data_IF_372573860687
#
_entry.id   IF_372573860687
#
_cell.length_a   1.000
_cell.length_b   1.000
_cell.length_c   1.000
_cell.angle_alpha   90.00
_cell.angle_beta   90.00
_cell.angle_gamma   90.00
#
_symmetry.space_group_name_H-M   'P 1'
#
loop_
_entity.id
_entity.type
_entity.pdbx_description
1 polymer ?
#
# COMPACT_ATOMS: atom_id res chain seq x y z
N UNK A 1 31.11 21.69 41.60
CA UNK A 1 30.63 23.40 41.33
C UNK A 1 30.78 23.38 39.58
N UNK A 2 31.34 22.70 38.96
CA UNK A 2 30.95 23.04 37.34
C UNK A 2 29.83 22.29 36.74
N UNK A 3 29.04 21.41 37.02
CA UNK A 3 27.98 20.73 36.73
C UNK A 3 26.46 22.06 37.45
N UNK A 4 26.60 23.09 38.16
CA UNK A 4 25.87 24.25 38.21
C UNK A 4 26.12 25.17 37.63
N UNK A 5 27.42 25.33 36.97
CA UNK A 5 27.52 26.92 36.07
C UNK A 5 27.09 26.20 34.72
N UNK A 6 26.90 25.20 34.06
CA UNK A 6 26.81 24.32 33.26
C UNK A 6 24.95 24.81 33.08
N UNK A 7 25.18 24.29 33.89
CA UNK A 7 23.21 24.46 34.26
C UNK A 7 22.39 25.60 33.96
N UNK A 8 23.35 26.74 34.28
CA UNK A 8 23.23 28.50 34.45
C UNK A 8 23.40 28.60 33.30
N UNK A 9 24.34 28.44 32.32
CA UNK A 9 24.83 28.48 31.15
C UNK A 9 23.53 28.43 29.87
N UNK A 10 23.10 27.12 30.44
CA UNK A 10 21.74 26.86 29.49
C UNK A 10 20.49 27.47 29.49
N UNK A 11 20.50 27.30 31.01
CA UNK A 11 19.16 28.07 30.99
C UNK A 11 19.23 29.96 30.74
N UNK A 12 20.40 30.15 30.60
CA UNK A 12 20.60 31.44 30.25
C UNK A 12 21.01 31.55 28.38
N UNK A 13 20.98 30.40 27.64
CA UNK A 13 20.64 30.27 26.29
C UNK A 13 19.08 30.12 25.97
N UNK A 14 18.63 29.66 26.72
CA UNK A 14 17.46 29.23 26.38
C UNK A 14 16.48 30.50 26.94
N UNK A 15 16.54 31.57 27.88
CA UNK A 15 15.89 33.04 27.98
C UNK A 15 16.12 33.81 26.51
N UNK A 16 17.77 33.88 25.75
CA UNK A 16 17.87 34.67 24.96
C UNK A 16 17.79 34.03 23.63
N UNK A 17 17.16 32.83 23.23
CA UNK A 17 16.73 32.31 22.25
C UNK A 17 15.52 32.78 21.86
N UNK A 18 14.65 33.21 22.51
CA UNK A 18 13.32 34.19 22.33
C UNK A 18 13.29 35.38 22.18
N UNK A 19 14.47 36.10 22.35
CA UNK A 19 14.89 38.08 22.23
C UNK A 19 16.16 38.16 22.04
N UNK A 20 16.43 38.34 20.75
CA UNK A 20 17.38 39.25 20.27
C UNK A 20 18.31 38.60 18.95
N UNK A 21 19.05 39.25 18.26
CA UNK A 21 19.10 39.39 16.57
C UNK A 21 19.86 37.97 16.30
N UNK A 22 20.18 37.22 15.14
CA UNK A 22 20.44 36.15 14.72
C UNK A 22 21.92 36.18 14.83
N UNK A 23 22.45 37.15 14.48
CA UNK A 23 23.79 37.14 14.29
C UNK A 23 24.81 36.85 16.08
N UNK A 24 24.10 36.84 17.12
CA UNK A 24 24.99 37.36 18.22
C UNK A 24 24.58 35.73 18.79
N UNK A 25 23.61 34.76 18.51
CA UNK A 25 22.86 33.37 18.67
C UNK A 25 24.33 32.46 17.63
N UNK A 26 24.67 32.51 16.87
CA UNK A 26 25.49 31.86 15.97
C UNK A 26 27.03 31.68 16.82
N UNK A 27 27.23 33.12 17.17
CA UNK A 27 28.55 33.12 17.93
C UNK A 27 28.80 32.82 19.11
N UNK A 28 27.70 32.04 19.70
CA UNK A 28 27.60 31.60 21.44
C UNK A 28 27.82 30.02 21.08
N UNK A 29 27.18 29.69 20.10
CA UNK A 29 26.73 27.89 20.20
C UNK A 29 28.41 27.46 19.41
N UNK A 30 29.14 28.29 18.79
CA UNK A 30 30.26 27.60 18.01
C UNK A 30 31.27 27.98 19.14
N UNK A 31 31.09 28.50 20.29
CA UNK A 31 32.19 28.57 21.33
C UNK A 31 31.95 27.43 22.25
N UNK A 32 30.87 26.55 22.11
CA UNK A 32 30.47 25.46 23.29
C UNK A 32 30.77 24.22 22.64
N UNK A 33 31.87 22.88 23.27
CA UNK A 33 32.02 21.77 23.89
C UNK A 33 31.04 21.06 23.07
N UNK A 34 32.09 19.94 22.35
CA UNK A 34 31.28 19.36 21.62
C UNK A 34 29.74 18.20 22.30
N UNK A 35 30.24 18.14 23.71
CA UNK A 35 28.91 18.02 24.52
C UNK A 35 28.10 18.59 24.73
N UNK A 36 28.60 20.10 25.41
CA UNK A 36 27.74 20.89 25.62
C UNK A 36 26.77 21.03 23.81
N UNK A 37 26.93 21.13 22.97
CA UNK A 37 26.43 21.27 21.60
C UNK A 37 25.51 20.15 21.80
N UNK A 38 25.62 18.77 22.02
CA UNK A 38 25.06 17.29 21.81
C UNK A 38 24.00 17.45 22.97
N UNK A 39 24.36 17.68 24.15
CA UNK A 39 23.00 18.32 25.53
C UNK A 39 21.95 19.28 24.64
N UNK A 40 22.30 20.43 23.92
CA UNK A 40 22.06 21.60 23.62
C UNK A 40 20.95 20.93 22.53
N UNK A 41 21.19 20.12 21.83
CA UNK A 41 20.47 19.49 20.43
C UNK A 41 19.20 18.80 21.10
N UNK A 42 19.74 17.85 21.66
CA UNK A 42 18.89 16.98 22.19
C UNK A 42 17.57 17.33 23.20
N UNK A 43 18.45 18.42 24.08
CA UNK A 43 16.97 19.53 24.78
C UNK A 43 16.10 19.86 23.50
N UNK A 44 16.83 20.39 22.81
CA UNK A 44 16.28 21.36 21.67
C UNK A 44 15.13 20.33 20.63
N UNK A 45 15.34 19.49 20.71
CA UNK A 45 14.78 18.35 19.66
C UNK A 45 13.96 17.72 20.90
N UNK A 46 13.64 17.33 21.64
CA UNK A 46 13.07 16.96 22.36
C UNK A 46 11.39 17.43 22.60
N UNK A 47 11.91 19.02 22.92
CA UNK A 47 10.78 20.25 23.25
C UNK A 47 10.60 20.30 21.80
N UNK A 48 11.27 20.14 20.92
CA UNK A 48 10.37 19.95 19.25
C UNK A 48 9.25 18.93 19.57
N UNK A 49 9.77 17.72 19.78
CA UNK A 49 9.31 16.78 19.83
C UNK A 49 7.49 17.03 20.83
N UNK A 50 8.06 17.56 21.92
CA UNK A 50 6.58 17.35 22.97
C UNK A 50 5.37 18.53 22.31
N UNK A 51 6.25 19.75 21.45
CA UNK A 51 5.23 20.54 20.97
C UNK A 51 4.78 20.43 19.65
N UNK A 52 5.39 19.28 19.16
CA UNK A 52 4.67 18.94 18.02
C UNK A 52 3.03 18.11 18.72
N UNK A 53 3.51 16.93 19.03
CA UNK A 53 2.94 15.99 19.78
C UNK A 53 1.27 16.70 20.53
N UNK A 54 2.33 18.03 20.93
CA UNK A 54 0.62 18.90 21.79
C UNK A 54 -0.35 19.78 20.51
N UNK A 55 0.40 19.83 19.09
CA UNK A 55 -0.11 20.39 17.85
C UNK A 55 0.32 22.09 17.88
N UNK A 56 1.61 22.24 18.96
CA UNK A 56 2.03 23.40 18.65
C UNK A 56 2.99 23.77 17.65
N UNK A 57 2.68 23.65 16.11
CA UNK A 57 3.58 23.53 15.51
C UNK A 57 4.10 24.36 14.57
N UNK A 58 3.83 25.59 15.50
CA UNK A 58 5.03 26.80 15.22
C UNK A 58 6.07 26.90 16.12
N UNK A 59 5.82 26.32 17.27
CA UNK A 59 7.24 26.35 18.09
C UNK A 59 7.91 24.96 17.94
N UNK A 60 7.33 24.13 17.12
CA UNK A 60 7.89 22.79 17.08
C UNK A 60 8.69 23.24 16.06
N UNK A 61 8.77 23.46 15.36
CA UNK A 61 9.35 24.24 13.70
C UNK A 61 10.43 25.08 14.37
N UNK A 62 9.99 25.92 15.09
CA UNK A 62 10.95 27.11 15.89
C UNK A 62 12.32 25.89 16.24
N UNK A 63 11.87 25.05 17.32
CA UNK A 63 12.91 24.20 18.20
C UNK A 63 13.53 23.28 17.07
N UNK A 64 12.87 22.90 15.90
CA UNK A 64 13.34 21.54 15.43
C UNK A 64 14.36 22.46 14.20
N UNK A 65 14.29 23.89 13.99
CA UNK A 65 15.44 24.80 12.98
C UNK A 65 16.62 25.12 13.81
N UNK A 66 16.03 25.81 15.13
CA UNK A 66 16.92 25.91 16.30
C UNK A 66 18.40 24.38 16.76
N UNK A 67 17.67 23.16 16.41
CA UNK A 67 18.28 21.71 16.51
C UNK A 67 19.78 21.79 15.59
N UNK A 68 18.95 22.16 14.23
CA UNK A 68 19.68 22.05 13.43
C UNK A 68 20.45 23.45 13.12
N UNK A 69 20.71 24.47 13.86
CA UNK A 69 21.98 25.24 13.99
C UNK A 69 22.72 25.03 14.91
N UNK A 70 22.68 23.72 15.67
CA UNK A 70 23.01 22.92 16.64
C UNK A 70 24.07 21.82 15.67
N UNK A 71 23.59 21.18 15.20
CA UNK A 71 23.60 19.79 14.51
C UNK A 71 22.76 20.04 12.99
N UNK A 72 23.71 20.04 11.94
CA UNK A 72 22.95 20.24 10.54
C UNK A 72 22.95 19.07 10.18
N UNK A 73 23.55 17.83 10.46
CA UNK A 73 23.48 16.67 10.54
C UNK A 73 22.43 15.71 11.12
N UNK A 74 21.70 16.59 11.67
CA UNK A 74 20.14 15.56 12.38
C UNK A 74 19.00 15.43 11.37
N UNK A 75 19.03 13.71 10.68
CA UNK A 75 18.23 14.03 10.01
C UNK A 75 17.14 13.89 10.40
N UNK A 76 16.79 13.07 11.74
CA UNK A 76 15.31 13.11 12.52
C UNK A 76 15.17 14.38 12.82
N UNK A 77 15.15 15.83 12.75
CA UNK A 77 14.84 17.11 12.86
C UNK A 77 14.57 17.39 11.22
N UNK A 78 15.07 17.57 9.92
CA UNK A 78 14.66 17.76 8.82
C UNK A 78 13.41 16.52 8.68
N UNK A 79 13.47 15.14 8.97
CA UNK A 79 12.05 14.52 8.69
C UNK A 79 11.12 15.27 9.36
N UNK A 80 11.18 15.47 10.72
CA UNK A 80 9.70 16.16 11.80
C UNK A 80 9.48 17.25 11.34
N UNK A 81 10.27 18.57 10.29
CA UNK A 81 9.95 19.69 10.19
C UNK A 81 9.23 19.41 8.58
N UNK A 82 9.50 18.37 7.83
CA UNK A 82 8.64 18.19 6.69
C UNK A 82 7.60 17.23 7.43
N UNK A 83 7.06 16.50 8.41
CA UNK A 83 6.01 16.30 9.08
C UNK A 83 4.77 17.46 9.52
N UNK A 84 5.60 18.60 9.86
CA UNK A 84 5.11 19.68 10.24
C UNK A 84 4.65 20.76 8.86
N UNK A 85 5.45 20.64 7.96
CA UNK A 85 4.93 20.99 6.50
C UNK A 85 3.90 20.72 6.12
N UNK A 86 3.63 18.84 6.09
CA UNK A 86 2.94 18.11 5.32
C UNK A 86 1.25 18.34 6.38
N UNK A 87 1.13 18.56 7.33
CA UNK A 87 0.20 19.14 8.40
C UNK A 87 -0.60 20.53 7.95
N UNK A 88 0.54 21.34 7.78
CA UNK A 88 0.13 22.23 7.07
C UNK A 88 -0.25 22.72 5.26
N UNK A 89 -0.35 21.42 4.59
CA UNK A 89 -0.06 21.22 3.45
C UNK A 89 0.79 21.87 2.57
N UNK A 90 1.76 22.46 2.73
CA UNK A 90 3.21 22.70 2.27
C UNK A 90 4.01 21.95 1.70
N UNK A 91 3.11 20.86 1.01
CA UNK A 91 4.06 19.78 0.58
C UNK A 91 5.33 19.81 -0.40
N UNK A 92 5.23 21.30 -0.84
CA UNK A 92 6.90 21.31 -1.43
C UNK A 92 7.88 21.60 -0.52
N UNK A 93 7.61 22.30 0.42
CA UNK A 93 8.76 22.83 1.29
C UNK A 93 9.01 21.54 2.27
N UNK A 94 7.84 20.71 2.52
CA UNK A 94 7.83 19.20 3.34
C UNK A 94 8.68 18.47 2.60
N UNK A 95 8.56 18.47 0.93
CA UNK A 95 9.59 17.74 0.08
C UNK A 95 11.03 18.15 -0.16
N UNK A 96 11.16 19.10 0.61
CA UNK A 96 12.79 20.02 0.55
C UNK A 96 13.26 19.36 1.70
N UNK A 97 12.62 19.23 2.79
CA UNK A 97 13.14 18.87 3.86
C UNK A 97 13.30 17.18 4.20
N UNK A 98 11.93 16.70 3.67
CA UNK A 98 12.20 15.00 3.67
C UNK A 98 13.39 14.90 2.83
N UNK A 99 13.92 15.17 1.27
CA UNK A 99 15.00 15.14 0.77
C UNK A 99 16.24 15.11 1.68
N UNK A 100 16.37 16.54 2.53
CA UNK A 100 17.28 16.26 3.32
C UNK A 100 17.93 15.24 4.54
N UNK A 101 16.45 14.48 4.83
CA UNK A 101 16.43 13.76 5.62
C UNK A 101 16.94 12.65 5.01
N UNK A 102 16.60 12.58 3.62
CA UNK A 102 17.13 11.12 3.13
C UNK A 102 18.62 11.56 2.57
N UNK A 103 19.39 12.61 2.24
CA UNK A 103 20.74 12.66 2.18
C UNK A 103 21.66 12.62 3.35
N UNK A 104 21.33 12.26 4.48
CA UNK A 104 21.90 12.47 5.37
C UNK A 104 21.83 10.98 5.99
N UNK A 105 20.82 10.52 5.89
CA UNK A 105 20.58 9.04 5.91
C UNK A 105 20.17 8.28 4.90
N UNK A 106 20.43 7.72 3.87
CA UNK A 106 19.50 7.08 2.55
C UNK A 106 18.80 5.86 2.60
N UNK A 107 19.03 5.35 3.57
CA UNK A 107 19.13 3.62 3.95
C UNK A 107 17.76 3.79 5.02
N UNK A 108 17.08 4.61 5.89
CA UNK A 108 16.13 4.69 6.64
C UNK A 108 15.03 4.98 5.82
N UNK A 109 14.03 3.32 6.27
CA UNK A 109 13.29 2.84 5.70
C UNK A 109 12.03 3.89 5.99
N UNK A 110 11.57 5.21 6.66
CA UNK A 110 11.10 6.36 7.53
C UNK A 110 10.72 7.25 6.40
N UNK A 111 12.20 7.48 6.36
CA UNK A 111 12.64 8.62 5.34
C UNK A 111 12.55 8.60 3.81
N UNK A 112 12.76 7.94 3.56
CA UNK A 112 12.62 6.99 2.25
C UNK A 112 11.27 6.73 1.62
N UNK A 113 10.27 6.26 2.44
CA UNK A 113 8.76 6.34 2.37
C UNK A 113 7.98 7.27 2.06
N UNK A 114 8.02 8.29 3.46
CA UNK A 114 7.76 9.91 3.35
C UNK A 114 8.09 10.57 2.16
N UNK A 115 9.50 10.77 1.90
CA UNK A 115 9.98 11.52 0.80
C UNK A 115 9.58 10.65 -0.94
N UNK A 116 8.86 9.81 -1.10
CA UNK A 116 7.91 9.29 -1.98
C UNK A 116 6.66 9.08 -2.24
N UNK A 117 6.35 9.47 -0.97
CA UNK A 117 5.15 9.73 -0.59
C UNK A 117 4.58 11.09 -0.76
N UNK A 118 5.84 12.23 -0.98
CA UNK A 118 5.57 13.67 -0.91
C UNK A 118 5.79 13.76 -2.45
N UNK A 119 7.27 13.22 -2.86
CA UNK A 119 6.86 12.82 -4.50
C UNK A 119 5.87 12.86 -4.90
N UNK A 120 5.21 11.42 -4.87
CA UNK A 120 3.37 11.39 -5.23
C UNK A 120 2.92 12.52 -5.54
N UNK A 121 2.51 12.89 -3.76
CA UNK A 121 1.62 14.26 -3.67
C UNK A 121 2.28 15.52 -4.68
N UNK A 122 3.50 15.60 -5.19
CA UNK A 122 3.78 16.92 -5.31
C UNK A 122 3.78 15.82 -7.62
N UNK A 123 3.10 15.14 -7.84
CA UNK A 123 3.16 14.81 -9.34
C UNK A 123 4.31 14.22 -9.49
N UNK A 124 4.91 13.88 -9.03
CA UNK A 124 6.28 13.40 -9.09
C UNK A 124 6.44 12.50 -9.13
N UNK A 125 5.49 11.18 -9.79
CA UNK A 125 5.29 9.87 -9.52
C UNK A 125 6.45 8.91 -10.23
N UNK A 126 6.98 9.38 -11.26
CA UNK A 126 7.84 8.35 -11.84
C UNK A 126 9.38 8.58 -10.58
N UNK A 127 9.46 9.93 -9.70
CA UNK A 127 10.41 9.51 -8.95
C UNK A 127 10.03 8.70 -7.60
N UNK A 128 8.95 8.69 -7.32
CA UNK A 128 8.00 8.20 -6.13
C UNK A 128 8.36 6.41 -6.06
N UNK A 129 7.94 6.17 -7.70
CA UNK A 129 8.17 4.89 -8.28
C UNK A 129 9.13 4.15 -7.67
N UNK A 130 10.83 5.07 -8.23
CA UNK A 130 11.81 4.81 -8.08
C UNK A 130 12.11 4.03 -6.64
N UNK A 131 11.75 5.23 -5.49
CA UNK A 131 11.84 4.93 -4.31
C UNK A 131 11.17 3.96 -3.37
N UNK A 132 9.63 3.51 -3.76
CA UNK A 132 8.98 2.27 -3.44
C UNK A 132 9.39 1.32 -3.99
N UNK A 133 10.10 1.27 -5.41
CA UNK A 133 10.84 -0.08 -5.86
C UNK A 133 11.96 -0.30 -4.96
N UNK A 134 12.65 0.47 -4.47
CA UNK A 134 13.86 0.40 -3.69
C UNK A 134 13.71 0.04 -2.18
N UNK A 135 11.95 0.46 -2.25
CA UNK A 135 12.08 -0.24 -0.49
C UNK A 135 11.01 -1.76 -0.37
N UNK A 136 10.67 -2.05 -1.65
CA UNK A 136 10.15 -3.43 -2.10
C UNK A 136 11.61 -3.98 -2.29
N UNK A 137 12.87 -3.88 -2.39
CA UNK A 137 13.84 -4.21 -2.88
C UNK A 137 14.29 -5.00 -1.53
N UNK A 138 14.39 -4.00 -0.56
CA UNK A 138 14.77 -3.90 0.64
C UNK A 138 13.65 -4.60 1.64
N UNK A 139 12.71 -4.65 1.48
CA UNK A 139 11.56 -5.46 2.04
C UNK A 139 10.25 -5.87 1.59
N UNK A 140 10.64 -7.72 0.61
CA UNK A 140 9.76 -7.83 -0.40
C UNK A 140 8.29 -8.44 -0.17
N UNK A 141 8.02 -8.04 1.40
CA UNK A 141 7.05 -8.18 2.11
C UNK A 141 5.80 -6.69 2.70
N UNK A 142 6.37 -6.22 2.24
CA UNK A 142 5.71 -4.82 2.65
C UNK A 142 4.27 -4.53 1.60
N UNK A 143 3.04 -4.78 2.14
CA UNK A 143 2.01 -4.67 1.32
C UNK A 143 2.16 -3.08 1.17
N UNK A 144 2.03 -2.23 1.81
CA UNK A 144 1.68 -1.22 1.52
C UNK A 144 2.28 -0.21 0.53
N UNK A 145 3.75 -0.78 1.02
CA UNK A 145 4.60 0.24 -0.48
C UNK A 145 3.48 -1.11 -1.85
N UNK A 146 3.39 -2.11 -1.69
CA UNK A 146 2.61 -2.53 -2.89
C UNK A 146 1.34 -1.98 -3.43
N UNK A 147 0.82 -1.72 -2.28
CA UNK A 147 -0.60 -0.42 -2.62
C UNK A 147 -0.13 0.81 -3.05
N UNK A 148 1.13 1.49 -2.71
CA UNK A 148 1.38 2.57 -3.14
C UNK A 148 1.71 2.67 -5.04
N UNK A 149 2.53 1.77 -5.01
CA UNK A 149 2.93 1.36 -6.53
C UNK A 149 1.32 0.72 -7.30
N UNK A 150 0.64 0.08 -6.75
CA UNK A 150 -0.78 -0.57 -7.27
C UNK A 150 -1.91 0.95 -7.54
N UNK A 151 -1.48 1.66 -6.84
CA UNK A 151 -1.99 2.90 -6.81
C UNK A 151 -2.05 4.03 -8.29
N UNK A 152 -0.47 4.01 -8.44
CA UNK A 152 0.29 4.56 -9.76
C UNK A 152 -0.01 4.02 -10.57
N UNK A 153 -0.05 3.01 -10.62
CA UNK A 153 0.18 1.75 -11.96
C UNK A 153 -1.46 1.96 -12.54
N UNK A 154 -2.54 1.60 -11.62
CA UNK A 154 -3.40 1.31 -11.60
C UNK A 154 -4.64 3.03 -11.89
N UNK A 155 -3.91 3.93 -11.71
CA UNK A 155 -4.30 5.13 -12.16
C UNK A 155 -3.92 5.98 -13.39
N UNK A 156 -2.69 5.41 -13.87
CA UNK A 156 -1.90 5.72 -15.08
C UNK A 156 -2.34 4.90 -16.23
N UNK A 157 -3.10 3.77 -15.73
CA UNK A 157 -3.75 2.47 -16.53
C UNK A 157 -2.63 1.72 -17.54
N UNK A 158 -1.29 1.91 -16.28
CA UNK A 158 0.23 1.02 -16.44
C UNK A 158 -0.42 -0.48 -16.47
N UNK A 159 -1.03 -1.40 -17.05
CA UNK A 159 -0.96 -2.81 -16.49
C UNK A 159 -0.38 -3.18 -16.50
N UNK A 160 1.26 -3.23 -17.45
CA UNK A 160 2.14 -3.91 -17.49
C UNK A 160 3.18 -3.76 -16.62
N UNK A 161 2.91 -2.60 -16.21
CA UNK A 161 3.84 -2.57 -14.83
C UNK A 161 3.02 -3.44 -13.50
N UNK A 162 1.84 -2.90 -13.67
CA UNK A 162 1.38 -3.60 -12.77
C UNK A 162 1.14 -4.94 -12.57
N UNK A 163 1.33 -5.83 -13.66
CA UNK A 163 1.47 -7.32 -13.91
C UNK A 163 3.00 -7.76 -13.32
N UNK A 164 3.86 -6.61 -13.53
CA UNK A 164 5.69 -6.95 -13.39
C UNK A 164 5.27 -6.96 -11.79
N UNK A 165 4.79 -5.57 -11.29
CA UNK A 165 4.63 -5.87 -9.34
C UNK A 165 4.15 -6.84 -9.09
N UNK A 166 3.21 -7.56 -9.57
CA UNK A 166 1.88 -8.67 -9.29
C UNK A 166 3.04 -9.69 -9.51
N UNK A 167 3.73 -9.98 -10.55
CA UNK A 167 4.12 -11.29 -10.51
C UNK A 167 5.64 -11.45 -9.69
N UNK A 168 6.40 -10.15 -9.62
CA UNK A 168 7.32 -10.26 -8.33
C UNK A 168 6.78 -10.32 -6.74
N UNK A 169 5.48 -10.14 -6.83
CA UNK A 169 4.85 -10.42 -5.23
C UNK A 169 4.64 -12.10 -5.68
N UNK A 170 4.29 -12.15 -6.25
CA UNK A 170 3.89 -14.12 -6.31
C UNK A 170 5.45 -14.58 -6.66
N UNK A 171 6.61 -14.27 -7.31
CA UNK A 171 7.37 -15.34 -7.25
C UNK A 171 8.45 -14.74 -6.01
N UNK A 172 8.34 -13.85 -5.36
CA UNK A 172 8.90 -13.84 -3.91
C UNK A 172 8.27 -14.04 -2.89
N UNK A 173 7.24 -12.99 -2.97
CA UNK A 173 6.68 -13.25 -1.02
C UNK A 173 5.01 -13.86 -1.10
N UNK A 174 4.75 -13.70 -2.17
CA UNK A 174 2.84 -14.25 -1.40
C UNK A 174 2.81 -14.80 -3.08
N UNK A 175 2.57 -16.15 -3.19
CA UNK A 175 1.81 -16.48 -3.86
C UNK A 175 0.58 -17.35 -3.28
N UNK A 176 -0.32 -16.49 -2.28
CA UNK A 176 -1.63 -16.95 -2.41
C UNK A 176 -2.35 -17.10 -3.30
N UNK A 177 -3.29 -17.69 -2.73
CA UNK A 177 -4.65 -17.53 -3.72
C UNK A 177 -5.34 -16.07 -4.18
N UNK A 178 -5.23 -15.26 -3.56
CA UNK A 178 -5.43 -13.56 -3.58
C UNK A 178 -4.86 -13.19 -4.70
N UNK A 179 -3.65 -13.15 -4.46
CA UNK A 179 -2.48 -12.86 -4.98
C UNK A 179 -2.44 -13.62 -7.05
N UNK A 180 -2.57 -14.51 -6.95
CA UNK A 180 -2.87 -15.70 -8.00
C UNK A 180 -4.29 -14.99 -9.10
N UNK A 181 -5.17 -14.70 -8.14
CA UNK A 181 -6.38 -14.70 -8.91
C UNK A 181 -6.06 -12.73 -9.09
N UNK A 182 -5.79 -11.74 -8.72
CA UNK A 182 -5.38 -10.89 -8.43
C UNK A 182 -4.16 -10.71 -10.16
N UNK A 183 -3.21 -11.49 -10.28
CA UNK A 183 -2.18 -11.45 -11.41
C UNK A 183 -3.22 -12.29 -12.99
N UNK A 184 -4.30 -13.15 -12.59
CA UNK A 184 -4.95 -13.61 -13.41
C UNK A 184 -5.52 -12.86 -13.93
N UNK A 185 -6.79 -11.27 -13.24
CA UNK A 185 -7.42 -10.91 -13.34
C UNK A 185 -6.89 -9.76 -14.32
N UNK A 186 -5.20 -9.09 -13.93
CA UNK A 186 -4.66 -8.25 -14.90
C UNK A 186 -3.81 -9.20 -15.76
N UNK A 187 -3.83 -10.36 -16.16
CA UNK A 187 -3.58 -10.94 -17.36
C UNK A 187 -4.86 -10.65 -18.62
N UNK A 188 -6.03 -11.04 -17.90
CA UNK A 188 -7.41 -10.82 -18.54
C UNK A 188 -7.36 -9.26 -19.32
N UNK A 189 -6.76 -8.52 -17.87
CA UNK A 189 -6.97 -6.88 -18.96
C UNK A 189 -6.04 -6.56 -19.83
N UNK A 190 -5.35 -7.42 -19.57
CA UNK A 190 -4.60 -6.89 -20.87
C UNK A 190 -4.60 -8.23 -22.03
N UNK A 191 -5.83 -8.41 -22.01
CA UNK A 191 -6.07 -9.49 -23.31
C UNK A 191 -4.96 -10.86 -23.87
N UNK A 192 -4.34 -11.01 -22.58
CA UNK A 192 -3.14 -12.30 -22.75
C UNK A 192 -4.05 -13.62 -21.93
N UNK A 193 -4.46 -13.96 -22.86
CA UNK A 193 -5.67 -15.07 -22.72
C UNK A 193 -4.66 -16.71 -22.40
N UNK A 194 -3.07 -16.38 -23.10
CA UNK A 194 -2.62 -17.58 -22.64
C UNK A 194 -1.55 -17.21 -21.38
N UNK A 195 -1.62 -15.97 -20.56
CA UNK A 195 -1.14 -16.26 -19.33
C UNK A 195 -1.57 -16.27 -18.28
N UNK A 196 -2.89 -15.61 -18.67
CA UNK A 196 -4.57 -15.48 -17.72
C UNK A 196 -4.23 -17.48 -17.41
N UNK A 197 -4.76 -18.10 -18.72
CA UNK A 197 -4.67 -19.79 -18.48
C UNK A 197 -3.67 -20.46 -17.81
N UNK A 198 -2.23 -19.92 -17.87
CA UNK A 198 -1.27 -20.30 -17.43
C UNK A 198 -1.32 -20.01 -16.21
N UNK A 199 -1.60 -18.88 -15.17
CA UNK A 199 -1.98 -18.65 -14.24
C UNK A 199 -2.92 -19.76 -13.30
N UNK A 200 -4.12 -19.20 -13.72
CA UNK A 200 -5.72 -19.59 -13.11
C UNK A 200 -5.09 -21.64 -13.25
N UNK A 201 -4.48 -22.22 -14.35
CA UNK A 201 -4.43 -23.65 -14.27
C UNK A 201 -3.47 -23.97 -13.05
N UNK A 202 -2.56 -23.36 -13.40
CA UNK A 202 -1.39 -23.49 -12.05
C UNK A 202 -1.84 -22.84 -10.42
N UNK A 203 -2.64 -21.83 -10.43
CA UNK A 203 -3.26 -21.91 -9.08
C UNK A 203 -4.18 -23.05 -9.01
N UNK A 204 -5.08 -23.49 -9.75
CA UNK A 204 -5.70 -24.74 -9.61
C UNK A 204 -5.28 -26.10 -8.85
N UNK A 205 -4.04 -26.65 -9.75
CA UNK A 205 -3.22 -27.35 -9.36
C UNK A 205 -2.52 -27.05 -7.56
N UNK A 206 -2.24 -25.79 -7.29
CA UNK A 206 -1.60 -25.41 -6.06
C UNK A 206 -2.80 -25.67 -5.06
N UNK A 207 -3.84 -25.06 -4.96
CA UNK A 207 -5.02 -24.88 -4.05
C UNK A 207 -6.46 -25.81 -5.29
N UNK A 208 -5.93 -27.04 -5.10
CA UNK A 208 -7.21 -28.14 -5.45
C UNK A 208 -8.63 -28.00 -4.40
N UNK A 209 -8.52 -27.69 -3.70
CA UNK A 209 -9.84 -27.44 -2.67
C UNK A 209 -10.31 -25.95 -2.50
N UNK A 210 -9.55 -25.21 -2.92
CA UNK A 210 -9.98 -23.60 -3.07
C UNK A 210 -11.53 -23.31 -4.27
N UNK A 211 -12.46 -23.27 -3.71
CA UNK A 211 -13.57 -23.38 -4.30
C UNK A 211 -13.59 -21.97 -5.30
N UNK A 212 -13.15 -20.73 -5.26
CA UNK A 212 -13.09 -19.46 -5.63
C UNK A 212 -11.80 -19.65 -7.11
N UNK A 213 -11.08 -20.47 -6.89
CA UNK A 213 -9.94 -20.71 -7.83
C UNK A 213 -10.63 -21.39 -8.72
N UNK A 214 -11.19 -22.78 -8.52
CA UNK A 214 -11.93 -23.78 -9.37
C UNK A 214 -13.01 -22.65 -10.06
N UNK A 215 -13.86 -21.91 -9.45
CA UNK A 215 -14.35 -21.39 -10.02
C UNK A 215 -14.73 -20.26 -10.87
N UNK A 216 -13.12 -20.10 -10.63
CA UNK A 216 -12.97 -19.01 -11.95
C UNK A 216 -12.18 -19.50 -12.79
N UNK A 217 -11.82 -20.63 -12.63
CA UNK A 217 -10.92 -21.30 -13.88
C UNK A 217 -12.13 -21.87 -14.61
N UNK A 218 -13.41 -22.61 -14.28
CA UNK A 218 -14.54 -22.73 -14.91
C UNK A 218 -15.15 -21.92 -15.68
N UNK A 219 -14.96 -20.54 -15.46
CA UNK A 219 -15.63 -19.13 -15.99
C UNK A 219 -14.92 -19.27 -16.91
N UNK A 220 -13.51 -18.76 -16.52
CA UNK A 220 -12.11 -18.79 -17.70
C UNK A 220 -12.46 -19.89 -18.53
N UNK A 221 -12.49 -21.09 -18.27
CA UNK A 221 -12.35 -21.96 -19.54
C UNK A 221 -13.67 -21.97 -20.47
N UNK A 222 -14.94 -21.39 -19.62
CA UNK A 222 -16.20 -21.26 -20.78
C UNK A 222 -16.20 -20.39 -21.56
N UNK A 223 -15.81 -19.21 -21.19
CA UNK A 223 -15.44 -17.50 -21.63
C UNK A 223 -14.50 -18.06 -23.05
N UNK A 224 -13.60 -18.81 -23.47
CA UNK A 224 -12.49 -18.86 -24.15
C UNK A 224 -13.16 -20.31 -24.45
N UNK A 225 -14.38 -21.00 -24.74
CA UNK A 225 -14.33 -22.07 -25.74
C UNK A 225 -14.44 -22.98 -25.03
N UNK A 226 -14.10 -23.50 -24.11
CA UNK A 226 -13.31 -24.79 -23.60
C UNK A 226 -14.55 -24.94 -22.34
N UNK A 227 -15.61 -25.61 -23.30
CA UNK A 227 -17.03 -25.53 -22.55
C UNK A 227 -16.94 -26.89 -21.85
N UNK A 228 -16.36 -28.10 -22.38
CA UNK A 228 -15.96 -29.62 -21.81
C UNK A 228 -15.29 -29.55 -20.41
N UNK A 229 -14.29 -28.49 -20.63
CA UNK A 229 -13.43 -28.53 -19.23
C UNK A 229 -14.20 -27.43 -17.94
N UNK A 230 -14.83 -26.52 -18.54
CA UNK A 230 -15.47 -25.84 -17.51
C UNK A 230 -16.18 -26.64 -16.65
N UNK A 231 -17.74 -27.64 -17.69
CA UNK A 231 -18.42 -28.16 -17.23
C UNK A 231 -17.85 -29.61 -16.19
N UNK A 232 -16.82 -30.11 -16.49
CA UNK A 232 -16.04 -31.18 -15.70
C UNK A 232 -15.54 -30.58 -14.39
N UNK A 233 -15.34 -29.22 -14.36
CA UNK A 233 -14.99 -28.60 -13.34
C UNK A 233 -16.13 -27.85 -12.28
N UNK A 234 -17.12 -27.72 -13.47
CA UNK A 234 -18.57 -27.60 -12.71
C UNK A 234 -18.71 -28.48 -11.24
N UNK A 235 -18.93 -29.88 -12.58
CA UNK A 235 -19.76 -31.45 -11.77
C UNK A 235 -18.91 -31.36 -10.53
N UNK A 236 -17.41 -31.38 -10.72
CA UNK A 236 -16.56 -31.48 -9.39
C UNK A 236 -16.76 -30.64 -8.47
N UNK A 237 -16.89 -29.44 -8.46
CA UNK A 237 -17.33 -28.29 -7.75
C UNK A 237 -18.72 -28.80 -7.15
N UNK A 238 -19.99 -29.38 -7.69
CA UNK A 238 -21.14 -29.59 -6.90
C UNK A 238 -20.77 -31.07 -6.59
N UNK A 239 -20.10 -31.78 -6.74
CA UNK A 239 -19.95 -33.14 -5.78
C UNK A 239 -19.15 -32.35 -4.52
N UNK A 240 -18.61 -31.62 -4.48
CA UNK A 240 -17.65 -31.72 -3.21
C UNK A 240 -18.52 -30.46 -2.49
N UNK A 241 -18.97 -29.28 -2.83
CA UNK A 241 -19.73 -28.56 -2.20
C UNK A 241 -21.69 -28.12 -2.96
N UNK A 242 -22.53 -29.44 -2.13
CA UNK A 242 -23.33 -29.54 -2.98
C UNK A 242 -24.23 -28.31 -2.82
N UNK A 243 -24.48 -27.83 -1.50
CA UNK A 243 -24.77 -27.07 -0.81
C UNK A 243 -24.17 -25.52 -0.76
N UNK A 244 -23.38 -25.29 -1.44
CA UNK A 244 -23.12 -23.88 -1.39
C UNK A 244 -23.56 -22.83 -2.97
N UNK A 245 -23.89 -22.20 -2.42
CA UNK A 245 -25.11 -21.40 -3.59
C UNK A 245 -24.65 -20.87 -4.34
N UNK A 246 -23.42 -20.05 -4.25
CA UNK A 246 -22.68 -19.12 -5.52
C UNK A 246 -22.19 -20.43 -6.24
N UNK A 247 -21.93 -21.71 -6.16
CA UNK A 247 -21.30 -22.41 -6.79
C UNK A 247 -22.51 -22.96 -8.02
N UNK A 248 -23.92 -23.35 -7.42
CA UNK A 248 -24.64 -23.43 -7.97
C UNK A 248 -25.46 -22.69 -8.76
N UNK A 249 -25.15 -21.55 -8.19
CA UNK A 249 -25.59 -20.38 -9.21
C UNK A 249 -24.65 -20.32 -10.68
N UNK A 250 -23.36 -20.44 -10.25
CA UNK A 250 -22.33 -20.52 -11.25
C UNK A 250 -22.42 -21.15 -12.46
N UNK A 251 -23.08 -22.60 -11.94
CA UNK A 251 -23.30 -23.73 -12.83
C UNK A 251 -24.78 -23.65 -13.57
N UNK A 252 -25.89 -23.06 -12.85
CA UNK A 252 -27.09 -22.94 -13.16
C UNK A 252 -26.59 -21.96 -14.49
N UNK A 253 -26.05 -20.59 -14.96
CA UNK A 253 -25.62 -19.75 -15.55
C UNK A 253 -24.90 -20.77 -16.81
N UNK A 254 -23.92 -21.32 -16.07
CA UNK A 254 -22.88 -22.29 -17.05
C UNK A 254 -24.05 -23.16 -18.43
N UNK A 255 -25.18 -23.96 -17.39
CA UNK A 255 -26.08 -24.92 -17.66
C UNK A 255 -26.77 -24.31 -19.10
N UNK A 256 -27.39 -22.63 -18.50
CA UNK A 256 -28.75 -21.84 -19.38
C UNK A 256 -28.21 -21.32 -20.38
N UNK A 257 -26.63 -21.12 -20.45
CA UNK A 257 -25.96 -20.34 -21.61
C UNK A 257 -25.54 -21.46 -23.06
N UNK A 258 -24.92 -22.75 -22.16
CA UNK A 258 -24.87 -24.00 -22.85
C UNK A 258 -26.02 -24.91 -23.78
N UNK A 259 -27.43 -24.35 -23.24
CA UNK A 259 -28.32 -25.17 -23.36
C UNK A 259 -28.83 -26.32 -22.90
N UNK A 260 -27.90 -26.72 -21.50
CA UNK A 260 -28.59 -27.87 -20.84
C UNK A 260 -29.54 -27.62 -19.99
N UNK A 261 -31.20 -27.47 -20.86
CA UNK A 261 -31.90 -27.17 -19.87
C UNK A 261 -32.45 -28.03 -18.95
N UNK A 262 -32.81 -29.17 -18.68
CA UNK A 262 -32.76 -30.39 -17.78
C UNK A 262 -31.94 -29.92 -16.59
N UNK A 263 -30.50 -30.21 -16.75
CA UNK A 263 -29.61 -30.10 -15.77
C UNK A 263 -30.20 -28.30 -14.97
N UNK A 264 -30.04 -27.19 -16.07
CA UNK A 264 -30.22 -25.48 -15.29
C UNK A 264 -31.47 -25.61 -14.79
N UNK A 265 -32.68 -26.70 -14.89
CA UNK A 265 -34.22 -26.66 -14.61
C UNK A 265 -33.87 -27.21 -12.99
N UNK A 266 -33.11 -28.82 -12.70
CA UNK A 266 -32.98 -29.47 -11.33
C UNK A 266 -32.28 -28.37 -10.60
N UNK A 267 -31.29 -27.26 -10.57
CA UNK A 267 -30.64 -26.88 -9.95
C UNK A 267 -31.45 -24.79 -9.60
N UNK A 268 -32.39 -25.17 -10.59
CA UNK A 268 -32.62 -23.62 -10.53
C UNK A 268 -34.21 -24.38 -9.13
N UNK A 269 -34.80 -25.28 -9.31
CA UNK A 269 -35.73 -25.59 -8.75
C UNK A 269 -34.89 -25.99 -7.32
N UNK A 270 -33.95 -26.18 -6.73
CA UNK A 270 -32.98 -26.05 -5.56
C UNK A 270 -32.67 -25.38 -5.40
N UNK A 271 -32.43 -24.05 -5.79
CA UNK A 271 -32.18 -22.57 -5.59
C UNK A 271 -33.61 -21.66 -4.94
N UNK A 272 -34.18 -22.73 -5.68
CA UNK A 272 -35.32 -21.34 -5.56
C UNK A 272 -36.28 -22.01 -4.02
N UNK A 273 -35.77 -23.41 -3.64
CA UNK A 273 -36.36 -23.30 -2.16
C UNK A 273 -35.17 -23.06 -1.25
N UNK A 274 -33.67 -22.79 -1.31
CA UNK A 274 -33.25 -22.01 -0.67
C UNK A 274 -33.28 -20.59 -0.29
N UNK A 275 -32.54 -20.29 1.14
CA UNK A 275 -32.45 -18.56 1.11
C UNK A 275 -32.17 -17.93 0.41
N UNK A 276 -31.83 -17.85 -0.51
CA UNK A 276 -31.40 -17.20 -1.59
C UNK A 276 -32.20 -15.47 -1.87
N UNK A 277 -31.28 -14.53 -1.84
CA UNK A 277 -32.03 -13.59 -1.87
C UNK A 277 -33.09 -13.37 -3.52
N UNK A 278 -33.98 -12.24 -3.61
CA UNK A 278 -35.70 -12.63 -3.99
C UNK A 278 -34.73 -12.01 -5.73
N UNK A 279 -33.95 -10.55 -5.50
CA UNK A 279 -33.24 -10.32 -7.13
C UNK A 279 -32.59 -11.25 -7.50
N UNK A 280 -31.47 -12.75 -6.74
CA UNK A 280 -30.89 -13.31 -7.16
C UNK A 280 -32.19 -14.54 -8.14
N UNK A 281 -33.12 -15.03 -7.50
CA UNK A 281 -34.10 -15.83 -7.31
C UNK A 281 -34.91 -15.32 -8.78
N UNK A 282 -35.06 -14.07 -8.80
CA UNK A 282 -35.75 -13.31 -10.39
C UNK A 282 -34.99 -13.25 -11.26
N UNK A 283 -33.38 -12.76 -11.30
CA UNK A 283 -32.37 -12.87 -12.22
C UNK A 283 -32.42 -14.32 -12.41
N UNK A 284 -32.28 -15.56 -12.10
CA UNK A 284 -32.43 -16.70 -12.36
C UNK A 284 -33.47 -17.29 -13.37
N UNK A 285 -34.32 -17.08 -13.37
CA UNK A 285 -36.08 -16.99 -13.61
C UNK A 285 -35.58 -16.00 -14.77
N UNK A 286 -35.71 -14.83 -15.19
CA UNK A 286 -35.67 -13.67 -16.16
C UNK A 286 -34.42 -13.48 -17.29
N UNK A 287 -33.42 -13.62 -17.02
CA UNK A 287 -32.09 -12.76 -17.28
C UNK A 287 -31.01 -13.70 -18.10
N UNK A 288 -30.94 -15.03 -17.00
CA UNK A 288 -29.49 -15.85 -16.89
C UNK A 288 -28.14 -14.65 -17.20
N UNK A 289 -28.38 -13.73 -16.44
CA UNK A 289 -26.79 -12.84 -16.54
C UNK A 289 -26.55 -12.51 -14.85
N UNK A 290 -25.39 -12.91 -14.72
CA UNK A 290 -24.71 -12.49 -13.63
C UNK A 290 -23.56 -12.35 -13.53
N UNK A 291 -22.92 -11.25 -13.38
CA UNK A 291 -21.95 -11.07 -12.75
C UNK A 291 -20.90 -11.29 -11.92
N UNK A 292 -20.24 -12.39 -12.12
CA UNK A 292 -19.55 -13.31 -10.81
C UNK A 292 -18.33 -12.89 -10.41
N UNK A 293 -18.08 -12.84 -9.01
CA UNK A 293 -17.00 -12.43 -8.61
C UNK A 293 -16.41 -11.01 -9.05
#
# INVERSE_FOLDING_TARGET
>A
MQKKQTNILFVSLLLFLTFSCSVSKKNIVKNFSDDEKENVFIYLFDEAGKNRLNGNLQKAEEQYLASLEVNPQSAASYFYLASIYIARKDYQSALNFSKKAVEINPENYWYLLEKADLLKINGKENDAEIIYKKLLNKNPKNESVYDKLSEIYSKNNDIKKLIGLYELKSRKYDDSPETLLTLFNLYLKDKNYKKAEQIITSAEKKYPDDFKIKGTAAEFFYSTGKKEKAEKIYKKLLSEYPDNTDINLSYAFFCKKTGKEDEYFEITKKLMSSDLDVYKKINLLTSGRYNNF
#
